data_IF_089065473397
#
_entry.id   IF_089065473397
#
_cell.length_a   1.000
_cell.length_b   1.000
_cell.length_c   1.000
_cell.angle_alpha   90.00
_cell.angle_beta   90.00
_cell.angle_gamma   90.00
#
_symmetry.space_group_name_H-M   'P 1'
#
loop_
_entity.id
_entity.type
_entity.pdbx_description
1 polymer ?
#
# COMPACT_ATOMS: atom_id res chain seq x y z
N UNK A 1 5.43 -4.09 -10.71
CA UNK A 1 5.10 -3.32 -12.15
C UNK A 1 6.32 -2.82 -12.97
N UNK A 2 6.56 -2.74 -13.83
CA UNK A 2 7.64 -2.33 -14.62
C UNK A 2 7.09 -0.76 -14.55
N UNK A 3 7.86 0.45 -13.91
CA UNK A 3 7.77 1.82 -14.07
C UNK A 3 8.60 2.37 -15.55
N UNK A 4 8.05 3.08 -16.39
CA UNK A 4 9.21 3.93 -16.88
C UNK A 4 8.77 6.02 -17.00
N UNK A 5 9.67 6.24 -16.80
CA UNK A 5 9.87 7.38 -16.15
C UNK A 5 10.67 8.89 -17.15
N UNK A 6 10.45 9.68 -17.42
CA UNK A 6 11.33 10.64 -18.21
C UNK A 6 12.39 10.85 -17.50
N UNK A 7 13.67 10.92 -17.40
CA UNK A 7 14.65 11.68 -16.93
C UNK A 7 14.61 12.94 -16.21
N UNK A 8 14.43 12.85 -15.11
CA UNK A 8 14.00 14.31 -14.09
C UNK A 8 12.98 14.79 -14.31
N UNK A 9 12.70 16.01 -14.72
CA UNK A 9 11.13 16.65 -14.46
C UNK A 9 10.92 16.87 -15.94
N UNK A 10 11.55 15.99 -17.23
CA UNK A 10 10.82 16.12 -18.51
C UNK A 10 9.60 15.20 -18.61
N UNK A 11 8.89 16.24 -19.24
CA UNK A 11 7.68 15.36 -19.91
C UNK A 11 7.53 14.15 -21.16
N UNK A 12 6.74 13.74 -21.20
CA UNK A 12 6.94 12.34 -22.10
C UNK A 12 7.09 12.60 -23.06
N UNK A 13 6.16 13.95 -23.66
CA UNK A 13 6.53 14.71 -25.22
C UNK A 13 8.08 15.37 -25.78
N UNK A 14 8.68 15.26 -24.31
CA UNK A 14 10.39 15.99 -24.55
C UNK A 14 11.37 14.60 -24.25
N UNK A 15 10.46 13.13 -23.68
CA UNK A 15 11.82 12.62 -23.31
C UNK A 15 12.30 11.28 -24.68
N UNK A 16 13.50 10.85 -24.59
CA UNK A 16 13.99 9.96 -25.76
C UNK A 16 14.29 8.83 -24.92
N UNK A 17 13.96 8.62 -23.11
CA UNK A 17 14.90 7.64 -22.44
C UNK A 17 13.63 7.44 -21.41
N UNK A 18 13.49 6.57 -20.73
CA UNK A 18 12.84 6.47 -19.61
C UNK A 18 13.63 5.31 -18.67
N UNK A 19 13.52 6.06 -17.12
CA UNK A 19 14.62 5.33 -16.31
C UNK A 19 13.17 4.02 -16.19
N UNK A 20 13.80 3.15 -15.87
CA UNK A 20 13.36 1.39 -15.25
C UNK A 20 13.61 1.26 -14.12
N UNK A 21 12.44 1.22 -13.40
CA UNK A 21 12.28 1.10 -11.62
C UNK A 21 11.37 -0.24 -12.08
N UNK A 22 11.09 -1.06 -10.92
CA UNK A 22 10.34 -2.09 -10.80
C UNK A 22 9.68 -1.85 -9.21
N UNK A 23 7.98 -1.56 -8.79
CA UNK A 23 7.82 -1.50 -7.80
C UNK A 23 6.07 -1.80 -7.71
N UNK A 24 5.41 -1.50 -7.07
CA UNK A 24 4.31 -1.83 -6.44
C UNK A 24 3.83 -2.03 -4.94
N UNK A 25 2.61 -1.53 -4.73
CA UNK A 25 2.36 -1.28 -2.96
C UNK A 25 2.52 -2.36 -2.53
N UNK A 26 2.28 -3.81 -2.66
CA UNK A 26 3.17 -4.54 -1.82
C UNK A 26 4.44 -5.12 -1.80
N UNK A 27 4.80 -5.21 -2.85
CA UNK A 27 6.23 -5.11 -3.46
C UNK A 27 7.50 -4.11 -2.71
N UNK A 28 6.79 -2.96 -3.01
CA UNK A 28 7.71 -2.00 -1.71
C UNK A 28 7.68 -2.06 -0.31
N UNK A 29 6.58 -2.49 -0.13
CA UNK A 29 6.48 -2.85 1.57
C UNK A 29 7.48 -4.14 1.90
N UNK A 30 7.29 -5.15 1.19
CA UNK A 30 7.96 -6.23 0.96
C UNK A 30 9.63 -5.81 1.03
N UNK A 31 10.18 -4.94 0.39
CA UNK A 31 11.24 -4.32 0.01
C UNK A 31 11.48 -3.63 1.08
N UNK A 32 10.68 -2.89 1.66
CA UNK A 32 11.05 -2.17 3.32
C UNK A 32 11.23 -2.89 4.46
N UNK A 33 10.58 -4.25 4.17
CA UNK A 33 10.81 -5.10 5.37
C UNK A 33 12.20 -5.92 5.41
N UNK A 34 12.75 -6.45 3.83
CA UNK A 34 13.88 -6.55 3.62
C UNK A 34 15.07 -6.08 4.13
N UNK A 35 14.59 -4.59 3.50
CA UNK A 35 16.03 -3.70 4.19
C UNK A 35 15.98 -3.47 5.82
N UNK A 36 15.13 -3.94 7.10
CA UNK A 36 15.48 -3.83 7.84
C UNK A 36 15.50 -5.35 8.24
N UNK A 37 15.53 -6.40 7.98
CA UNK A 37 16.90 -7.36 8.09
C UNK A 37 15.11 -8.71 8.40
N UNK A 38 13.99 -8.67 7.86
CA UNK A 38 12.94 -9.41 8.27
C UNK A 38 12.88 -10.28 7.22
N UNK A 39 12.88 -11.47 7.32
CA UNK A 39 12.66 -12.45 6.05
C UNK A 39 11.45 -12.07 5.51
N UNK A 40 10.88 -12.22 4.26
CA UNK A 40 9.51 -11.60 4.09
C UNK A 40 10.01 -11.88 2.19
N UNK A 41 8.86 -12.71 1.60
CA UNK A 41 8.33 -13.43 0.54
C UNK A 41 7.40 -12.50 -0.55
N UNK A 42 7.90 -12.44 -1.53
CA UNK A 42 6.77 -11.07 -2.27
C UNK A 42 5.74 -12.61 -3.23
N UNK A 43 4.67 -12.80 -2.94
CA UNK A 43 3.44 -13.77 -3.10
C UNK A 43 3.10 -12.77 -4.62
N UNK A 44 3.50 -12.94 -5.79
CA UNK A 44 2.95 -12.86 -7.11
C UNK A 44 3.21 -13.58 -8.71
N UNK A 45 2.27 -13.25 -9.50
CA UNK A 45 1.94 -14.22 -10.47
C UNK A 45 2.98 -13.34 -11.92
N UNK A 46 4.12 -13.67 -12.68
CA UNK A 46 4.85 -13.06 -13.63
C UNK A 46 4.72 -14.03 -14.86
N UNK A 47 5.41 -13.13 -15.68
CA UNK A 47 5.43 -13.76 -17.27
C UNK A 47 6.60 -14.37 -17.34
N UNK A 48 6.38 -15.46 -18.05
CA UNK A 48 7.42 -16.18 -18.62
C UNK A 48 8.80 -15.64 -19.61
N UNK A 49 8.84 -14.37 -19.44
CA UNK A 49 9.30 -13.85 -20.28
C UNK A 49 10.81 -12.83 -19.74
N UNK A 50 11.39 -12.42 -20.53
CA UNK A 50 12.80 -11.24 -19.69
C UNK A 50 12.43 -10.17 -18.91
N UNK A 51 11.48 -9.69 -19.51
CA UNK A 51 10.75 -8.50 -18.50
C UNK A 51 9.92 -9.22 -17.32
N UNK A 52 9.66 -10.46 -17.01
CA UNK A 52 9.21 -10.66 -16.02
C UNK A 52 9.91 -11.05 -15.32
N UNK A 53 11.45 -11.81 -15.49
CA UNK A 53 12.75 -12.03 -15.30
C UNK A 53 13.34 -10.78 -14.51
N UNK A 54 13.29 -9.82 -15.26
CA UNK A 54 13.61 -9.06 -14.68
C UNK A 54 13.02 -8.17 -12.86
N UNK A 55 11.78 -7.80 -13.18
CA UNK A 55 11.15 -7.62 -11.97
C UNK A 55 11.67 -8.77 -10.83
N UNK A 56 11.40 -10.50 -10.95
CA UNK A 56 12.10 -10.84 -9.93
C UNK A 56 13.51 -10.86 -9.44
N UNK A 57 14.05 -10.43 -10.20
CA UNK A 57 15.81 -9.91 -10.41
C UNK A 57 15.82 -8.74 -9.75
N UNK A 58 14.99 -7.87 -10.12
CA UNK A 58 14.62 -6.53 -8.98
C UNK A 58 14.58 -6.84 -7.64
N UNK A 59 13.14 -7.99 -6.88
CA UNK A 59 13.07 -8.47 -5.44
C UNK A 59 14.21 -8.91 -5.24
N UNK A 60 14.56 -10.06 -6.14
CA UNK A 60 15.85 -10.91 -5.19
C UNK A 60 17.04 -9.72 -4.93
N UNK A 61 17.42 -8.87 -5.74
CA UNK A 61 18.49 -7.92 -5.12
C UNK A 61 18.29 -7.01 -4.06
N UNK A 62 17.14 -7.00 -3.61
CA UNK A 62 16.50 -6.77 -2.48
C UNK A 62 16.55 -7.07 -1.07
N UNK A 63 16.68 -7.94 -1.28
CA UNK A 63 16.61 -9.89 -0.44
C UNK A 63 15.31 -10.10 -0.07
N UNK A 64 14.29 -9.47 -1.05
CA UNK A 64 12.84 -10.43 -0.74
C UNK A 64 12.70 -11.99 -1.58
N UNK A 65 12.49 -12.48 -0.67
CA UNK A 65 12.24 -14.03 -1.50
C UNK A 65 10.89 -14.17 -2.18
N UNK A 66 11.33 -14.82 -3.42
CA UNK A 66 10.82 -15.01 -4.85
C UNK A 66 10.59 -16.62 -5.02
N UNK A 67 10.64 -16.84 -3.97
CA UNK A 67 10.48 -18.73 -4.53
C UNK A 67 9.28 -19.21 -4.57
N UNK A 68 7.94 -18.01 -4.01
CA UNK A 68 6.70 -18.08 -4.33
C UNK A 68 6.19 -17.44 -5.08
N UNK A 69 6.98 -17.02 -6.19
CA UNK A 69 6.31 -16.60 -7.67
C UNK A 69 5.65 -17.62 -8.57
N UNK A 70 4.22 -16.97 -8.45
CA UNK A 70 3.91 -18.92 -9.46
C UNK A 70 4.34 -17.36 -11.23
N UNK A 71 4.31 -18.48 -12.06
CA UNK A 71 4.72 -18.31 -13.56
C UNK A 71 3.55 -18.34 -14.64
N UNK A 72 3.34 -17.12 -15.45
CA UNK A 72 2.75 -17.79 -16.49
C UNK A 72 1.58 -16.25 -16.62
N UNK A 73 1.02 -16.44 -18.03
CA UNK A 73 0.46 -14.95 -18.47
C UNK A 73 1.59 -14.60 -19.53
N UNK A 74 1.14 -13.49 -20.30
CA UNK A 74 1.62 -13.64 -21.26
C UNK A 74 2.52 -11.74 -21.26
N UNK A 75 2.17 -11.18 -20.53
CA UNK A 75 3.12 -9.57 -20.31
C UNK A 75 3.13 -9.10 -18.47
N UNK A 76 4.04 -8.23 -18.26
CA UNK A 76 4.25 -7.07 -17.32
C UNK A 76 3.45 -6.06 -17.52
N UNK A 77 2.58 -6.05 -16.00
CA UNK A 77 1.77 -4.35 -16.00
C UNK A 77 2.79 -3.49 -15.73
N UNK A 78 2.61 -2.13 -16.58
CA UNK A 78 3.35 -1.07 -17.25
C UNK A 78 2.72 0.21 -16.33
N UNK A 79 3.53 1.01 -15.97
CA UNK A 79 2.92 2.50 -15.96
C UNK A 79 4.29 3.30 -16.08
N UNK A 80 3.49 4.73 -16.81
CA UNK A 80 4.73 5.85 -17.02
C UNK A 80 4.13 6.75 -15.92
N UNK A 81 5.16 7.36 -15.55
CA UNK A 81 5.50 8.62 -14.83
C UNK A 81 5.88 9.56 -15.10
N UNK A 82 5.21 10.89 -15.06
CA UNK A 82 6.27 12.31 -15.17
C UNK A 82 6.09 12.74 -13.51
N UNK A 83 7.27 13.28 -13.13
CA UNK A 83 7.61 13.60 -12.41
C UNK A 83 7.18 14.87 -12.20
N UNK A 84 6.52 15.29 -11.09
CA UNK A 84 5.57 16.48 -10.66
C UNK A 84 6.84 17.45 -10.33
N UNK A 85 7.02 18.96 -10.66
CA UNK A 85 7.62 19.81 -9.60
C UNK A 85 7.20 21.35 -9.48
N UNK A 86 7.08 21.52 -8.54
CA UNK A 86 6.35 22.71 -8.05
C UNK A 86 5.23 22.59 -8.06
N UNK A 87 4.28 23.67 -8.67
CA UNK A 87 3.15 23.59 -8.64
C UNK A 87 2.20 22.24 -9.90
N UNK A 88 3.50 21.64 -10.31
CA UNK A 88 2.75 21.08 -11.99
C UNK A 88 3.16 19.44 -11.16
N UNK A 89 1.64 19.25 -11.03
CA UNK A 89 1.87 17.20 -10.03
C UNK A 89 2.19 16.17 -10.95
N UNK A 90 2.56 15.72 -10.60
CA UNK A 90 3.05 14.49 -11.23
C UNK A 90 1.88 13.59 -12.00
N UNK A 91 1.90 12.83 -12.90
CA UNK A 91 0.79 12.22 -13.67
C UNK A 91 1.63 10.74 -14.25
N UNK A 92 0.01 10.02 -13.95
CA UNK A 92 0.92 8.51 -14.45
C UNK A 92 -0.02 8.21 -15.67
N UNK A 93 0.13 7.02 -16.29
CA UNK A 93 -0.50 6.54 -16.98
C UNK A 93 -0.27 5.31 -17.16
N UNK A 94 -1.11 4.39 -17.05
CA UNK A 94 -0.95 2.92 -16.35
C UNK A 94 -1.07 2.12 -17.80
N UNK A 95 -0.85 1.17 -17.98
CA UNK A 95 -0.87 -0.09 -19.06
C UNK A 95 -0.40 -1.37 -18.30
N UNK A 96 -1.38 -1.66 -17.62
CA UNK A 96 -1.38 -2.37 -16.58
C UNK A 96 -2.98 -3.72 -16.55
N UNK A 97 -3.51 -3.28 -17.61
CA UNK A 97 -4.55 -4.64 -18.33
C UNK A 97 -4.02 -5.70 -18.44
N UNK A 98 -4.27 -6.98 -18.41
CA UNK A 98 -4.24 -7.96 -19.18
C UNK A 98 -2.56 -8.61 -18.81
N UNK A 99 -2.45 -7.66 -17.48
CA UNK A 99 -1.05 -8.17 -17.04
C UNK A 99 -0.62 -9.68 -16.08
N UNK A 100 -0.17 -10.52 -16.26
CA UNK A 100 -0.38 -12.00 -15.37
C UNK A 100 -0.82 -12.01 -14.26
N UNK A 101 -0.62 -10.71 -13.35
CA UNK A 101 -1.44 -10.62 -11.97
C UNK A 101 -2.75 -10.11 -12.24
N UNK A 102 -2.92 -9.59 -13.23
CA UNK A 102 -4.56 -8.91 -13.23
C UNK A 102 -5.12 -10.62 -13.83
N UNK A 103 -4.84 -11.51 -14.30
CA UNK A 103 -5.37 -13.08 -14.82
C UNK A 103 -5.01 -13.90 -14.34
N UNK A 104 -4.65 -13.72 -12.28
CA UNK A 104 -4.38 -14.74 -11.63
C UNK A 104 -6.03 -15.37 -11.00
N UNK A 105 -5.95 -16.66 -11.33
CA UNK A 105 -7.01 -17.44 -10.42
C UNK A 105 -6.83 -18.09 -9.60
N UNK A 106 -8.36 -18.78 -8.59
CA UNK A 106 -8.01 -18.96 -7.39
C UNK A 106 -7.31 -20.64 -7.53
N UNK A 107 -6.75 -21.46 -6.83
CA UNK A 107 -5.88 -22.22 -6.84
C UNK A 107 -4.86 -22.51 -7.60
N UNK A 108 -4.42 -21.46 -7.62
CA UNK A 108 -3.18 -21.24 -8.66
C UNK A 108 -1.43 -21.43 -7.78
N UNK A 109 -2.63 -21.00 -6.22
CA UNK A 109 -1.12 -20.80 -5.17
C UNK A 109 -1.28 -21.30 -4.36
N UNK A 110 -0.70 -22.16 -4.15
CA UNK A 110 -0.77 -23.24 -2.43
C UNK A 110 -0.33 -22.40 -1.25
N UNK A 111 -1.70 -22.00 -0.92
CA UNK A 111 -1.46 -21.01 0.44
C UNK A 111 -1.37 -21.83 1.74
N UNK A 112 -1.36 -22.88 1.89
CA UNK A 112 -1.03 -23.56 2.84
C UNK A 112 0.59 -23.84 2.64
N UNK A 113 1.33 -23.96 1.45
CA UNK A 113 3.07 -24.35 1.72
C UNK A 113 3.42 -22.68 1.66
N UNK A 114 2.61 -21.86 0.78
CA UNK A 114 3.08 -20.40 0.99
C UNK A 114 3.30 -19.60 2.71
N UNK A 115 2.34 -20.28 3.95
CA UNK A 115 1.90 -19.63 4.48
C UNK A 115 2.87 -20.83 5.94
N UNK A 116 3.44 -21.53 4.97
CA UNK A 116 4.39 -22.70 6.26
C UNK A 116 5.40 -21.78 6.85
N UNK A 117 5.15 -21.33 8.10
CA UNK A 117 6.49 -20.43 8.72
C UNK A 117 5.93 -19.66 8.92
N UNK A 118 4.81 -18.58 8.41
CA UNK A 118 5.28 -17.41 8.21
C UNK A 118 4.11 -17.36 9.31
N UNK A 119 4.60 -15.61 9.86
CA UNK A 119 3.66 -15.16 11.02
C UNK A 119 2.77 -13.74 10.57
N UNK A 120 3.27 -12.91 9.53
CA UNK A 120 2.36 -12.11 9.25
C UNK A 120 1.78 -12.03 7.76
N UNK A 121 0.79 -11.56 7.52
CA UNK A 121 0.44 -11.39 5.87
C UNK A 121 0.08 -9.76 5.58
N UNK A 122 0.56 -9.35 4.55
CA UNK A 122 -0.11 -8.23 4.32
C UNK A 122 -0.56 -7.77 2.62
N UNK A 123 -1.59 -7.10 2.54
CA UNK A 123 -2.40 -6.97 1.25
C UNK A 123 -2.53 -5.28 1.24
N UNK A 124 -2.80 -5.34 -0.50
CA UNK A 124 -3.77 -3.59 -0.72
C UNK A 124 -4.86 -3.92 -1.46
N UNK A 125 -5.65 -2.69 -1.00
CA UNK A 125 -7.34 -2.63 -2.22
C UNK A 125 -6.77 -2.77 -3.74
N UNK A 126 -5.34 -2.32 -3.61
CA UNK A 126 -5.28 -2.16 -5.19
C UNK A 126 -5.27 -3.59 -5.90
N UNK A 127 -4.45 -4.78 -4.96
CA UNK A 127 -5.03 -6.24 -6.15
C UNK A 127 -6.42 -6.66 -5.84
N UNK A 128 -7.45 -6.85 -5.20
CA UNK A 128 -8.38 -6.82 -5.93
C UNK A 128 -9.18 -5.51 -6.71
N UNK A 129 -8.88 -4.92 -6.49
CA UNK A 129 -8.96 -4.11 -7.40
C UNK A 129 -9.18 -4.14 -9.23
N UNK A 130 -8.09 -5.01 -9.40
CA UNK A 130 -7.47 -5.05 -10.55
C UNK A 130 -8.11 -5.84 -11.80
N UNK A 131 -9.16 -6.47 -10.80
CA UNK A 131 -10.04 -8.02 -11.89
C UNK A 131 -10.64 -9.10 -10.77
N UNK A 132 -11.71 -9.60 -11.21
CA UNK A 132 -12.30 -10.08 -10.36
C UNK A 132 -11.88 -11.31 -9.95
N UNK A 133 -10.76 -12.15 -10.56
CA UNK A 133 -9.73 -13.60 -10.24
C UNK A 133 -8.61 -13.18 -9.33
N UNK A 134 -8.31 -11.73 -9.38
CA UNK A 134 -7.28 -11.18 -8.23
C UNK A 134 -7.98 -11.04 -6.99
N UNK A 135 -9.22 -10.39 -6.96
CA UNK A 135 -10.15 -10.64 -5.35
C UNK A 135 -10.16 -11.77 -5.01
N UNK A 136 -10.46 -12.75 -6.04
CA UNK A 136 -10.97 -13.85 -5.32
C UNK A 136 -9.57 -14.66 -5.27
N UNK A 137 -8.50 -14.72 -5.31
CA UNK A 137 -7.24 -14.66 -4.63
C UNK A 137 -6.70 -14.66 -3.68
N UNK A 138 -7.10 -13.19 -3.82
CA UNK A 138 -6.97 -12.25 -2.34
C UNK A 138 -7.34 -12.95 -1.11
N UNK A 139 -9.43 -13.05 -1.38
CA UNK A 139 -9.99 -13.89 -0.25
C UNK A 139 -9.38 -14.95 -0.20
N UNK A 140 -8.98 -15.91 -1.18
CA UNK A 140 -8.22 -17.21 -0.59
C UNK A 140 -7.03 -16.88 0.05
N UNK A 141 -6.10 -16.50 0.50
CA UNK A 141 -4.84 -16.17 0.91
C UNK A 141 -5.17 -15.47 2.65
N UNK A 142 -6.75 -14.66 2.53
CA UNK A 142 -6.78 -14.40 3.69
C UNK A 142 -7.56 -15.06 4.76
N UNK A 143 -8.59 -16.23 4.19
CA UNK A 143 -9.16 -17.76 4.63
C UNK A 143 -7.96 -18.35 4.95
N UNK A 144 -6.58 -18.70 4.39
CA UNK A 144 -5.66 -19.71 4.82
C UNK A 144 -4.90 -18.57 5.96
N UNK A 145 -4.32 -17.71 5.98
CA UNK A 145 -4.10 -17.13 6.47
C UNK A 145 -4.41 -16.64 7.93
N UNK A 146 -5.80 -16.57 7.97
CA UNK A 146 -6.62 -16.11 9.02
C UNK A 146 -6.99 -17.69 9.81
N UNK A 147 -6.73 -18.66 9.08
CA UNK A 147 -7.10 -20.45 9.62
C UNK A 147 -5.62 -20.77 10.25
N UNK A 148 -4.84 -20.34 9.89
CA UNK A 148 -3.51 -20.79 10.45
C UNK A 148 -3.16 -19.14 11.41
N UNK A 149 -3.59 -18.23 12.10
CA UNK A 149 -3.80 -17.50 13.12
C UNK A 149 -2.61 -16.84 12.40
N UNK A 150 -2.18 -16.19 10.91
CA UNK A 150 -1.31 -14.97 11.39
C UNK A 150 -2.03 -13.64 11.80
N UNK A 151 -1.17 -12.94 11.63
CA UNK A 151 -1.54 -11.24 11.44
C UNK A 151 -1.81 -10.99 10.22
N UNK A 152 -2.79 -10.43 10.21
CA UNK A 152 -3.52 -9.97 8.56
C UNK A 152 -3.20 -8.17 8.99
N UNK A 153 -2.45 -7.66 7.78
CA UNK A 153 -2.39 -5.92 7.86
C UNK A 153 -3.18 -5.82 6.41
N UNK A 154 -3.70 -4.63 6.08
CA UNK A 154 -4.09 -4.14 4.65
C UNK A 154 -3.68 -2.68 4.92
N UNK A 155 -3.89 -2.59 3.42
CA UNK A 155 -3.46 -0.75 3.04
C UNK A 155 -5.18 -0.72 2.05
N UNK A 156 -6.12 0.11 2.51
CA UNK A 156 -7.64 0.45 1.68
C UNK A 156 -7.53 0.86 0.29
N UNK A 157 -5.89 1.62 0.39
CA UNK A 157 -5.36 2.24 -0.85
C UNK A 157 -6.29 2.27 -2.13
N UNK A 158 -7.63 2.92 -1.96
CA UNK A 158 -8.69 3.13 -3.03
C UNK A 158 -7.86 4.19 -3.83
N UNK A 159 -8.41 3.85 -5.23
CA UNK A 159 -7.61 4.21 -7.06
C UNK A 159 -9.24 4.44 -7.49
N UNK A 160 -9.66 5.25 -7.47
CA UNK A 160 -10.82 5.88 -8.44
C UNK A 160 -10.92 5.19 -9.90
N UNK A 161 -9.40 5.27 -10.41
CA UNK A 161 -9.09 4.73 -11.82
C UNK A 161 -9.03 2.96 -11.72
N UNK A 162 -9.51 2.43 -10.86
CA UNK A 162 -8.93 0.61 -11.00
C UNK A 162 -10.58 0.37 -10.70
N UNK A 163 -10.97 -0.80 -10.41
CA UNK A 163 -12.52 -0.99 -10.30
C UNK A 163 -13.16 -1.22 -11.40
N UNK A 164 -12.70 -1.10 -12.50
CA UNK A 164 -13.57 -0.83 -13.72
C UNK A 164 -14.47 -2.03 -14.13
N UNK A 165 -14.13 -3.47 -13.56
CA UNK A 165 -14.84 -4.68 -13.61
C UNK A 165 -16.29 -4.93 -12.74
N UNK A 166 -16.26 -3.80 -12.31
CA UNK A 166 -17.67 -4.01 -11.26
C UNK A 166 -18.04 -2.56 -10.65
N UNK A 167 -19.59 -2.67 -10.35
CA UNK A 167 -19.80 -1.33 -9.63
C UNK A 167 -19.19 -0.93 -8.17
N UNK A 168 -19.75 0.07 -7.74
CA UNK A 168 -19.62 0.64 -6.20
C UNK A 168 -20.52 -0.39 -5.11
N UNK A 169 -21.31 -1.12 -5.63
CA UNK A 169 -21.80 -2.23 -4.41
C UNK A 169 -21.47 -3.22 -4.30
N UNK A 170 -20.40 -3.55 -5.77
CA UNK A 170 -19.57 -4.78 -5.63
C UNK A 170 -18.44 -4.67 -5.03
N UNK A 171 -17.95 -3.26 -5.34
CA UNK A 171 -16.53 -3.25 -4.68
C UNK A 171 -16.70 -3.05 -3.05
N UNK A 172 -17.65 -2.51 -2.19
CA UNK A 172 -17.95 -2.15 -1.23
C UNK A 172 -18.01 -3.72 -0.85
N UNK A 173 -19.37 -4.57 -1.50
CA UNK A 173 -19.27 -6.29 -1.53
C UNK A 173 -17.96 -7.18 -0.72
N UNK A 174 -16.95 -6.66 -1.91
CA UNK A 174 -15.79 -7.72 -2.12
C UNK A 174 -15.00 -6.80 -1.17
N UNK A 175 -14.64 -5.35 -0.64
CA UNK A 175 -13.54 -4.48 0.66
C UNK A 175 -14.49 -5.23 1.77
N UNK A 176 -15.18 -4.60 2.15
CA UNK A 176 -16.02 -5.45 3.45
C UNK A 176 -15.56 -6.83 3.71
N UNK A 177 -16.04 -7.95 2.66
CA UNK A 177 -15.40 -9.17 2.95
C UNK A 177 -13.82 -9.44 3.60
N UNK A 178 -13.05 -8.94 2.55
CA UNK A 178 -11.78 -8.82 2.72
C UNK A 178 -11.10 -8.43 3.57
N UNK A 179 -11.76 -7.04 4.42
CA UNK A 179 -11.54 -6.29 4.90
C UNK A 179 -11.78 -6.81 6.69
N UNK A 180 -12.72 -7.69 6.56
CA UNK A 180 -13.68 -8.57 8.13
C UNK A 180 -11.77 -9.17 8.17
N UNK A 181 -11.32 -9.59 7.62
CA UNK A 181 -10.20 -10.68 8.14
C UNK A 181 -8.84 -9.55 8.65
N UNK A 182 -8.73 -8.62 8.85
CA UNK A 182 -7.47 -7.90 8.71
C UNK A 182 -7.74 -7.65 10.58
N UNK A 183 -6.34 -7.56 11.23
CA UNK A 183 -6.52 -6.99 12.46
C UNK A 183 -5.90 -5.89 12.32
N UNK A 184 -5.08 -5.38 11.21
CA UNK A 184 -4.41 -3.98 11.21
C UNK A 184 -4.31 -3.56 9.75
N UNK A 185 -5.54 -2.27 9.91
CA UNK A 185 -6.24 -1.26 8.74
C UNK A 185 -5.50 -0.16 8.85
N UNK A 186 -4.89 0.11 7.35
CA UNK A 186 -4.24 1.54 6.85
C UNK A 186 -4.99 1.99 6.06
N UNK A 187 -5.44 3.12 6.36
CA UNK A 187 -6.07 3.79 5.29
C UNK A 187 -6.40 5.25 5.60
N UNK A 188 -7.01 6.09 5.03
CA UNK A 188 -7.54 7.47 5.10
C UNK A 188 -8.94 7.90 5.12
N UNK A 189 -9.82 8.80 5.35
CA UNK A 189 -11.33 9.32 5.31
C UNK A 189 -11.58 8.84 4.24
N UNK A 190 -10.96 9.34 2.46
CA UNK A 190 -11.28 8.91 1.49
C UNK A 190 -11.46 7.80 1.20
N UNK A 191 -10.80 6.43 1.56
CA UNK A 191 -10.53 4.89 1.64
C UNK A 191 -11.86 4.74 2.21
N UNK A 192 -12.18 5.59 3.26
CA UNK A 192 -12.75 4.29 4.41
C UNK A 192 -14.29 5.36 4.03
N UNK A 193 -14.45 6.33 3.39
CA UNK A 193 -15.83 6.67 2.14
C UNK A 193 -16.13 5.80 1.73
N UNK A 194 -14.43 6.16 0.18
CA UNK A 194 -15.16 4.94 -0.95
C UNK A 194 -15.50 3.58 -0.94
N UNK A 195 -14.61 2.83 0.55
CA UNK A 195 -14.86 1.56 0.01
C UNK A 195 -16.20 0.93 0.92
N UNK A 196 -16.28 1.59 2.44
CA UNK A 196 -17.45 1.35 3.52
C UNK A 196 -18.65 2.00 3.84
N UNK A 197 -18.51 3.54 2.90
CA UNK A 197 -19.71 4.78 3.13
C UNK A 197 -19.28 5.55 4.63
N UNK A 198 -18.52 5.63 5.57
CA UNK A 198 -17.88 5.85 6.54
C UNK A 198 -17.19 6.99 6.27
N UNK A 199 -18.06 8.17 7.04
CA UNK A 199 -17.92 9.48 7.20
C UNK A 199 -17.09 10.24 8.40
N UNK A 200 -17.03 10.67 8.81
CA UNK A 200 -16.64 11.69 10.74
C UNK A 200 -17.68 11.93 10.77
N UNK A 201 -18.28 11.79 11.71
CA UNK A 201 -19.38 12.08 12.61
C UNK A 201 -19.00 13.75 13.19
N UNK A 202 -20.63 14.36 13.03
CA UNK A 202 -20.19 15.86 13.84
C UNK A 202 -19.30 17.01 13.60
N UNK A 203 -18.52 16.81 12.35
CA UNK A 203 -17.75 17.78 11.62
C UNK A 203 -18.06 18.04 10.34
N UNK A 204 -18.58 19.44 9.75
CA UNK A 204 -18.69 19.83 9.09
C UNK A 204 -16.62 20.31 8.33
N UNK A 205 -16.51 19.51 7.48
CA UNK A 205 -15.00 19.51 7.06
C UNK A 205 -14.66 21.13 7.13
N UNK A 206 -14.49 21.77 7.51
CA UNK A 206 -13.93 23.22 7.61
C UNK A 206 -12.70 23.53 8.32
N UNK A 207 -11.87 24.07 7.34
CA UNK A 207 -10.14 23.49 8.14
C UNK A 207 -9.78 24.72 9.08
N UNK A 208 -10.38 24.67 10.61
CA UNK A 208 -9.56 25.54 11.63
C UNK A 208 -9.35 24.95 12.92
N UNK A 209 -8.29 24.61 13.13
CA UNK A 209 -7.59 23.91 14.25
C UNK A 209 -6.93 22.39 13.93
N UNK A 210 -5.98 22.35 14.84
CA UNK A 210 -5.16 21.18 15.17
C UNK A 210 -6.27 19.79 16.04
N UNK A 211 -7.18 20.46 16.56
CA UNK A 211 -8.23 19.83 17.35
C UNK A 211 -9.24 18.89 16.34
N UNK A 212 -9.92 20.09 15.61
CA UNK A 212 -11.01 19.70 14.66
C UNK A 212 -10.68 18.52 13.89
N UNK A 213 -8.89 18.17 13.71
CA UNK A 213 -8.78 17.20 12.53
C UNK A 213 -8.59 16.04 14.14
N UNK A 214 -8.31 15.67 14.68
CA UNK A 214 -8.02 14.46 15.72
C UNK A 214 -9.21 13.59 16.21
N UNK A 215 -10.03 14.37 16.35
CA UNK A 215 -11.78 14.20 16.48
C UNK A 215 -12.33 13.57 15.27
N UNK A 216 -12.11 14.50 14.04
CA UNK A 216 -12.13 13.43 12.85
C UNK A 216 -11.87 12.39 12.87
N UNK A 217 -10.88 12.37 13.08
CA UNK A 217 -10.11 10.46 12.77
C UNK A 217 -9.84 10.09 13.62
N UNK A 218 -10.73 10.39 14.85
CA UNK A 218 -10.61 9.28 16.41
C UNK A 218 -12.10 8.68 15.93
N UNK A 219 -13.38 9.62 15.03
CA UNK A 219 -14.88 9.00 14.68
C UNK A 219 -14.51 7.94 13.44
N UNK A 220 -13.81 8.21 12.50
CA UNK A 220 -13.54 7.07 11.74
C UNK A 220 -12.93 5.95 11.84
N UNK A 221 -11.65 6.20 12.94
CA UNK A 221 -11.15 5.06 13.41
C UNK A 221 -12.39 4.28 14.48
N UNK A 222 -13.21 4.53 15.33
CA UNK A 222 -14.46 3.89 15.71
C UNK A 222 -15.08 3.40 14.96
N UNK A 223 -15.73 3.65 14.20
CA UNK A 223 -16.28 3.52 12.97
C UNK A 223 -16.04 1.78 12.36
N UNK A 224 -14.72 2.47 12.03
CA UNK A 224 -14.04 1.49 11.35
C UNK A 224 -13.61 0.16 12.35
N UNK A 225 -12.90 0.08 13.58
CA UNK A 225 -13.21 -1.02 14.31
C UNK A 225 -14.79 -1.77 14.86
N UNK A 226 -15.73 -0.71 14.62
CA UNK A 226 -17.06 -1.25 14.81
C UNK A 226 -17.52 -2.04 13.65
N UNK A 227 -17.50 -2.04 12.38
CA UNK A 227 -17.76 -2.11 11.36
C UNK A 227 -16.73 -3.78 11.07
N UNK A 228 -15.64 -3.62 11.58
CA UNK A 228 -14.69 -4.55 11.62
C UNK A 228 -13.83 -4.87 12.86
N UNK A 229 -14.65 -5.76 13.60
CA UNK A 229 -14.52 -6.48 15.27
C UNK A 229 -13.39 -6.83 15.16
N UNK A 230 -12.44 -7.20 14.19
CA UNK A 230 -11.09 -8.38 14.50
C UNK A 230 -9.90 -6.79 14.12
N UNK A 231 -10.39 -5.80 13.62
CA UNK A 231 -9.28 -5.11 13.66
C UNK A 231 -8.93 -4.81 15.10
N UNK A 232 -7.25 -4.94 15.40
CA UNK A 232 -6.91 -4.40 16.54
C UNK A 232 -5.87 -3.10 16.56
N UNK A 233 -5.81 -2.31 15.65
CA UNK A 233 -5.23 -0.84 15.24
C UNK A 233 -6.14 -0.40 13.56
N UNK A 234 -6.27 0.80 13.71
CA UNK A 234 -6.48 1.26 12.89
C UNK A 234 -5.70 2.62 12.27
N UNK A 235 -5.16 2.68 10.92
CA UNK A 235 -3.96 3.85 11.08
C UNK A 235 -4.30 4.63 9.87
N UNK A 236 -3.91 6.04 9.92
CA UNK A 236 -3.96 7.19 8.67
C UNK A 236 -2.51 7.66 8.19
N UNK A 237 -2.34 7.86 7.48
CA UNK A 237 -1.13 8.95 7.07
C UNK A 237 -1.80 10.25 7.11
N UNK A 238 -1.08 11.42 7.43
CA UNK A 238 -1.22 12.22 7.16
C UNK A 238 -1.10 13.58 6.06
N UNK A 239 -1.48 13.61 5.36
CA UNK A 239 -0.46 14.24 3.73
C UNK A 239 -0.79 15.38 3.91
N UNK A 240 -0.27 16.34 3.65
CA UNK A 240 -0.62 17.98 3.46
C UNK A 240 0.13 18.18 2.13
N UNK A 241 -0.73 18.13 0.98
CA UNK A 241 0.02 18.37 -0.27
C UNK A 241 0.08 20.15 -0.77
N UNK A 242 0.81 20.83 -0.21
CA UNK A 242 1.29 22.06 -0.71
C UNK A 242 1.57 22.38 -2.26
N UNK A 243 2.99 21.26 -2.71
CA UNK A 243 3.45 21.30 -4.41
C UNK A 243 3.48 19.94 -4.47
N UNK A 244 4.26 19.77 -5.50
CA UNK A 244 5.10 18.77 -5.71
C UNK A 244 5.94 18.39 -5.00
N UNK A 245 7.09 19.57 -5.16
CA UNK A 245 8.18 19.60 -4.20
C UNK A 245 8.21 19.92 -2.56
N UNK A 246 6.78 20.06 -1.91
CA UNK A 246 6.85 20.44 -0.78
C UNK A 246 5.58 20.03 -0.38
N UNK A 247 5.42 18.55 0.80
CA UNK A 247 4.45 18.19 1.86
C UNK A 247 4.23 18.32 2.86
N UNK A 248 3.65 18.06 4.06
CA UNK A 248 3.91 17.72 5.38
C UNK A 248 3.31 16.26 5.44
N UNK A 249 3.69 15.52 6.25
CA UNK A 249 3.90 14.42 6.41
C UNK A 249 3.95 13.78 8.25
N UNK A 250 2.87 13.23 8.77
CA UNK A 250 2.32 12.59 9.75
C UNK A 250 1.64 11.27 9.90
N UNK A 251 1.71 10.21 10.77
CA UNK A 251 0.90 9.75 10.95
C UNK A 251 -0.24 9.42 12.24
N UNK A 252 -0.90 8.73 12.11
CA UNK A 252 -2.13 8.37 13.37
C UNK A 252 -2.46 7.24 13.63
N UNK A 253 -2.06 6.62 14.85
CA UNK A 253 -2.78 5.00 14.81
C UNK A 253 -3.97 5.11 16.32
N UNK A 254 -4.60 4.50 15.94
CA UNK A 254 -5.58 3.93 17.35
C UNK A 254 -6.06 2.51 17.43
N UNK A 255 -5.38 2.69 18.75
CA UNK A 255 -5.60 1.02 18.92
C UNK A 255 -6.62 0.44 19.98
N UNK A 256 -8.02 1.11 19.62
CA UNK A 256 -8.75 0.95 20.26
C UNK A 256 -9.31 1.75 21.47
N UNK A 257 -8.57 1.86 22.11
CA UNK A 257 -8.37 2.96 23.23
C UNK A 257 -7.14 4.52 23.14
N UNK A 258 -6.08 4.33 22.80
CA UNK A 258 -5.16 5.56 22.58
C UNK A 258 -5.38 5.64 21.30
N UNK A 259 -5.28 7.27 20.83
CA UNK A 259 -5.19 7.83 19.84
C UNK A 259 -3.57 8.49 19.79
N UNK A 260 -2.38 7.59 19.18
CA UNK A 260 -1.04 8.20 18.75
C UNK A 260 -0.89 8.93 17.31
N UNK A 261 0.06 10.24 18.05
CA UNK A 261 -0.05 11.24 16.42
C UNK A 261 1.55 11.05 16.69
N UNK A 262 1.95 11.16 15.54
CA UNK A 262 3.61 11.48 15.02
C UNK A 262 4.02 12.87 15.46
N UNK A 263 4.86 13.11 15.55
CA UNK A 263 5.73 14.74 15.10
C UNK A 263 5.26 14.69 13.41
N UNK A 264 5.08 15.96 12.93
CA UNK A 264 4.83 16.26 11.78
C UNK A 264 6.12 16.52 10.70
N UNK A 265 6.74 16.29 9.84
CA UNK A 265 7.76 16.53 8.93
C UNK A 265 7.18 17.57 8.07
N UNK A 266 8.36 18.35 7.75
CA UNK A 266 7.91 19.02 6.54
C UNK A 266 8.97 18.82 5.84
N UNK A 267 8.75 18.14 4.93
CA UNK A 267 9.49 17.28 3.36
C UNK A 267 9.05 18.52 2.16
N UNK A 268 10.63 19.16 2.59
CA UNK A 268 10.69 19.83 1.04
C UNK A 268 11.82 19.59 0.29
N UNK A 269 11.73 19.81 -0.98
CA UNK A 269 12.65 19.49 -1.79
C UNK A 269 12.47 17.50 -2.10
N UNK A 270 10.86 17.43 -2.44
CA UNK A 270 10.83 15.75 -2.47
C UNK A 270 11.87 15.60 -3.71
N UNK A 271 12.59 14.61 -3.84
CA UNK A 271 13.13 13.56 -4.93
C UNK A 271 12.33 12.99 -5.59
N UNK A 272 11.69 11.81 -5.07
CA UNK A 272 10.21 10.88 -5.45
C UNK A 272 9.63 10.95 -4.13
N UNK A 273 8.28 10.44 -4.49
CA UNK A 273 7.75 10.36 -3.40
C UNK A 273 6.43 9.14 -3.51
N UNK A 274 6.88 8.78 -4.78
CA UNK A 274 6.80 7.34 -5.00
C UNK A 274 7.15 6.33 -3.96
N UNK A 275 6.27 5.14 -3.37
CA UNK A 275 6.21 4.44 -2.69
C UNK A 275 6.60 5.17 -0.61
N UNK A 276 6.13 6.17 -0.76
CA UNK A 276 5.90 6.95 0.62
C UNK A 276 5.25 6.07 1.25
N UNK A 277 3.26 5.78 0.57
CA UNK A 277 3.06 5.41 1.56
C UNK A 277 3.37 3.03 2.09
N UNK A 278 3.89 2.96 1.03
CA UNK A 278 4.55 1.49 0.72
C UNK A 278 5.41 1.77 2.38
N UNK A 279 6.34 2.19 1.56
CA UNK A 279 7.28 2.63 3.39
C UNK A 279 7.09 3.00 4.70
N UNK A 280 5.79 3.59 5.01
CA UNK A 280 5.25 4.00 5.95
C UNK A 280 4.96 2.88 6.29
N UNK A 281 4.10 1.53 5.94
CA UNK A 281 3.39 0.18 5.89
C UNK A 281 4.39 -0.75 6.73
N UNK A 282 5.76 -0.74 5.77
CA UNK A 282 6.67 -1.47 6.24
C UNK A 282 7.36 -0.95 7.22
N UNK A 283 7.71 -0.13 7.62
CA UNK A 283 8.04 0.95 8.82
C UNK A 283 7.00 0.49 9.86
N UNK A 284 5.81 0.36 9.59
CA UNK A 284 4.92 0.20 10.36
C UNK A 284 5.05 -1.58 11.05
N UNK A 285 4.48 -2.51 10.08
CA UNK A 285 5.29 -3.97 10.53
C UNK A 285 5.91 -3.95 11.12
N UNK A 286 7.44 -3.56 10.50
CA UNK A 286 8.46 -3.69 11.36
C UNK A 286 8.21 -3.09 12.74
N UNK A 287 8.00 -1.74 12.82
CA UNK A 287 8.00 -1.12 14.27
C UNK A 287 7.06 -2.51 15.15
N UNK A 288 5.80 -2.88 14.71
CA UNK A 288 5.13 -3.37 15.51
C UNK A 288 5.70 -4.82 15.85
N UNK A 289 6.25 -5.03 15.17
CA UNK A 289 7.59 -6.83 15.01
C UNK A 289 8.16 -6.09 15.89
N UNK A 290 9.29 -5.11 16.33
CA UNK A 290 10.24 -4.88 17.49
C UNK A 290 10.08 -4.26 18.25
N UNK A 291 8.99 -3.38 18.10
CA UNK A 291 8.60 -3.07 19.76
C UNK A 291 6.82 -2.96 20.10
N UNK A 292 6.56 -4.54 20.58
CA UNK A 292 5.04 -4.74 20.22
C UNK A 292 4.35 -4.37 21.67
N UNK A 293 5.13 -3.49 22.80
CA UNK A 293 4.54 -2.84 23.62
C UNK A 293 4.47 -1.37 23.35
N UNK A 294 5.10 -0.86 22.05
CA UNK A 294 4.92 0.72 22.29
C UNK A 294 4.84 0.93 20.85
N UNK A 295 3.27 1.25 20.78
CA UNK A 295 3.15 1.78 19.50
C UNK A 295 3.12 3.29 19.08
N UNK A 296 3.37 3.90 20.18
CA UNK A 296 4.17 4.96 19.43
C UNK A 296 5.27 5.09 18.92
N UNK A 297 6.26 4.25 19.72
CA UNK A 297 7.80 4.34 19.12
C UNK A 297 7.46 3.37 17.47
N UNK A 298 6.52 2.41 17.19
CA UNK A 298 6.32 1.89 16.16
C UNK A 298 5.73 3.15 14.79
N UNK A 299 5.18 3.45 15.40
CA UNK A 299 4.17 4.49 14.45
C UNK A 299 5.30 5.58 14.20
N UNK A 300 6.15 6.46 15.26
CA UNK A 300 7.25 7.26 15.01
C UNK A 300 8.70 6.53 13.81
N UNK A 301 8.96 5.62 13.91
CA UNK A 301 9.45 4.64 13.10
C UNK A 301 8.98 4.56 11.57
N UNK A 302 7.64 4.40 11.33
CA UNK A 302 6.78 4.00 10.32
C UNK A 302 6.89 6.01 9.91
N UNK A 303 6.60 6.80 10.18
CA UNK A 303 6.41 8.09 9.84
C UNK A 303 7.89 8.22 9.54
N UNK A 304 9.19 8.60 10.11
CA UNK A 304 10.47 8.73 10.00
C UNK A 304 10.87 7.83 8.34
N UNK A 305 10.86 6.07 8.73
CA UNK A 305 10.86 5.82 7.46
C UNK A 305 10.76 6.03 5.76
N UNK A 306 8.90 6.89 6.53
CA UNK A 306 8.49 7.00 5.05
C UNK A 306 9.23 8.69 4.80
N UNK A 307 8.59 9.79 5.62
CA UNK A 307 9.81 10.47 5.23
C UNK A 307 11.11 10.17 4.75
N UNK A 308 12.44 9.57 4.74
CA UNK A 308 13.12 9.30 4.53
C UNK A 308 12.97 8.69 3.04
N UNK A 309 11.85 8.20 2.79
CA UNK A 309 11.80 7.22 1.04
C UNK A 309 11.34 8.57 0.40
N UNK A 310 11.02 9.73 1.07
CA UNK A 310 10.86 11.06 -0.35
C UNK A 310 12.09 11.31 -0.78
N UNK A 311 13.14 11.24 -0.12
CA UNK A 311 14.69 11.95 -0.66
C UNK A 311 15.20 10.38 -1.52
N UNK A 312 14.59 9.05 -1.76
CA UNK A 312 15.37 7.93 -2.55
C UNK A 312 14.21 8.13 -3.97
N UNK A 313 15.10 8.10 -4.95
CA UNK A 313 14.66 7.89 -6.66
C UNK A 313 14.25 6.46 -6.56
N UNK A 314 12.85 5.96 -7.00
CA UNK A 314 12.44 5.05 -7.63
C UNK A 314 11.13 4.64 -6.82
N UNK A 315 10.68 3.25 -6.19
CA UNK A 315 9.30 2.75 -5.62
C UNK A 315 9.70 1.96 -4.25
N UNK A 316 10.97 1.95 -4.20
CA UNK A 316 11.10 0.97 -3.22
C UNK A 316 12.30 2.11 -1.95
N UNK A 317 12.36 1.63 -1.09
CA UNK A 317 13.40 1.97 -0.01
C UNK A 317 15.23 1.59 -0.24
#
# INVERSE_FOLDING_TARGET
MLRLAPQGFLRFSQANNFDVVYGGGESNVAVSLANYGVDVDFVTRLPKNDIGECAMMEMRKRGVGVDKIVWGGDRLGIYFLETGAVSRGSKVVYDRAHSAMSEIKSGMIDWDQVFDGAEWFHWTGITPAISQGSADVCLEALKAASAKGLTISTDLNYRAKLWKYCDDAHREAVMTELTSYCDIILGNEEDAEMHFGIKPEGISVQTEGHNVKAEAFLSVCEQMMKKFPRAKKVITTLRGSISASHNTWAGVLYDGTTLFQTRQYQITDIVDRVGGGDSFMGGLIYGLLKYPEDDQNALDFAVAASCLKHTIKGDAT
#
